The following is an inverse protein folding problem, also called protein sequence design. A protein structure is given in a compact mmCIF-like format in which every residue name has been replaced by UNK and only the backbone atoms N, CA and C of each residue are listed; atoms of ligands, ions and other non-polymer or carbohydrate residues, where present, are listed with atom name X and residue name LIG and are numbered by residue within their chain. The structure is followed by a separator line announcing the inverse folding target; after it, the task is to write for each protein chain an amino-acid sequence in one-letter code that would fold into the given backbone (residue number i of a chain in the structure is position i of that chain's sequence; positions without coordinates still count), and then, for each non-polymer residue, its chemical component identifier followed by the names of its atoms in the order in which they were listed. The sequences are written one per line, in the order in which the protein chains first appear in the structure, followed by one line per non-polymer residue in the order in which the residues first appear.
data_IF_868810217862
#
_entry.id   IF_868810217862
#
_cell.length_a   1.000
_cell.length_b   1.000
_cell.length_c   1.000
_cell.angle_alpha   90.00
_cell.angle_beta   90.00
_cell.angle_gamma   90.00
#
_symmetry.space_group_name_H-M   'P 1'
#
loop_
_entity.id
_entity.type
_entity.pdbx_description
1 polymer ?
#
# COMPACT_ATOMS: atom_id res chain seq x y z
N UNK A 1 6.81 3.26 19.66
CA UNK A 1 5.05 2.87 20.37
C UNK A 1 4.52 1.50 19.87
N UNK A 2 4.31 1.24 19.14
CA UNK A 2 3.58 -0.58 19.15
C UNK A 2 4.45 -1.34 19.54
N UNK A 3 5.76 -1.27 19.03
CA UNK A 3 6.58 -2.41 19.59
C UNK A 3 7.23 -2.19 20.66
N UNK A 4 7.04 -1.15 21.27
CA UNK A 4 7.53 -1.27 22.98
C UNK A 4 6.13 -1.78 23.32
N UNK A 5 5.02 -1.34 23.41
CA UNK A 5 3.72 -2.07 24.16
C UNK A 5 3.01 -0.51 24.52
N UNK A 6 3.14 0.85 23.74
CA UNK A 6 2.84 1.91 24.18
C UNK A 6 1.69 2.11 23.56
N UNK A 7 0.55 1.29 23.14
CA UNK A 7 -0.53 1.89 21.71
C UNK A 7 -0.31 0.82 20.82
N UNK A 8 -1.20 1.00 19.65
CA UNK A 8 -1.68 0.36 18.41
C UNK A 8 -1.44 1.60 17.15
N UNK A 9 -1.79 0.57 15.53
CA UNK A 9 -1.45 1.12 14.67
C UNK A 9 -2.68 0.65 13.72
N UNK A 10 -2.98 1.56 12.81
CA UNK A 10 -4.08 1.46 11.39
C UNK A 10 -3.34 1.69 10.44
N UNK A 11 -2.48 0.56 9.72
CA UNK A 11 -1.68 0.48 8.41
C UNK A 11 -2.33 -0.39 7.41
N UNK A 12 -2.06 -0.02 6.25
CA UNK A 12 -1.74 -1.10 4.80
C UNK A 12 -1.04 -2.01 5.39
N UNK A 13 -1.49 -3.57 5.34
CA UNK A 13 -0.42 -4.62 5.21
C UNK A 13 0.50 -4.38 4.82
N UNK A 14 0.84 -4.01 3.46
CA UNK A 14 2.40 -4.11 2.99
C UNK A 14 3.29 -3.33 3.96
N UNK A 15 2.43 -2.51 4.62
CA UNK A 15 3.52 -1.43 5.78
C UNK A 15 3.87 -2.13 6.96
N UNK A 16 2.66 -2.86 7.64
CA UNK A 16 3.25 -3.64 8.37
C UNK A 16 4.19 -4.76 8.33
N UNK A 17 3.89 -5.03 7.56
CA UNK A 17 5.12 -6.48 6.88
C UNK A 17 6.23 -6.22 7.12
N UNK A 18 6.32 -4.47 6.29
CA UNK A 18 8.24 -4.05 6.13
C UNK A 18 8.30 -3.48 7.82
N UNK A 19 7.75 -2.96 8.52
CA UNK A 19 8.20 -2.69 9.39
C UNK A 19 8.45 -4.59 11.07
N UNK A 20 7.37 -5.76 10.42
CA UNK A 20 7.93 -6.75 11.44
C UNK A 20 9.25 -7.32 10.37
N UNK A 21 9.80 -6.70 10.07
CA UNK A 21 11.49 -7.30 10.26
C UNK A 21 12.26 -6.21 10.84
N UNK A 22 11.73 -5.35 11.39
CA UNK A 22 12.99 -4.65 12.18
C UNK A 22 12.14 -4.60 13.68
N UNK A 23 11.31 -4.57 13.72
CA UNK A 23 10.67 -5.31 15.51
C UNK A 23 8.91 -5.79 15.36
N UNK A 24 9.62 -6.48 16.81
CA UNK A 24 8.54 -7.61 17.35
C UNK A 24 7.47 -7.03 17.56
N UNK A 25 6.13 -7.23 16.96
CA UNK A 25 4.67 -6.80 17.56
C UNK A 25 3.79 -7.69 16.23
N UNK A 26 2.51 -7.58 16.69
CA UNK A 26 1.17 -8.18 16.37
C UNK A 26 0.76 -7.96 14.97
N UNK A 27 0.63 -8.29 14.07
CA UNK A 27 -0.59 -7.76 12.71
C UNK A 27 -1.88 -8.26 12.62
N UNK A 28 -3.03 -7.76 13.22
CA UNK A 28 -4.18 -8.24 12.63
C UNK A 28 -5.04 -7.68 11.96
N UNK A 29 -5.17 -8.24 10.86
CA UNK A 29 -6.00 -8.09 9.83
C UNK A 29 -7.79 -7.14 9.90
N UNK A 30 -7.46 -6.18 9.48
CA UNK A 30 -9.34 -5.45 9.36
C UNK A 30 -9.99 -6.05 8.35
N UNK A 31 -11.20 -6.66 8.83
CA UNK A 31 -12.00 -7.27 7.93
C UNK A 31 -13.20 -6.58 7.07
N UNK A 32 -13.51 -5.40 7.82
CA UNK A 32 -14.17 -4.36 7.47
C UNK A 32 -14.21 -3.95 5.95
N UNK A 33 -15.16 -4.01 5.11
CA UNK A 33 -15.13 -2.61 4.10
C UNK A 33 -14.43 -1.70 3.85
N UNK A 34 -15.12 -0.75 5.30
CA UNK A 34 -14.00 0.49 5.34
C UNK A 34 -12.25 0.09 4.97
N UNK A 35 -11.96 -1.01 5.41
CA UNK A 35 -10.35 -1.11 5.74
C UNK A 35 -10.01 -1.86 4.20
N UNK A 36 -10.85 -1.71 3.29
CA UNK A 36 -10.41 -2.27 1.80
C UNK A 36 -9.72 -1.03 1.48
N UNK A 37 -8.13 -1.11 0.74
CA UNK A 37 -7.99 0.15 0.11
C UNK A 37 -7.68 -0.89 -1.29
N UNK A 38 -8.20 0.14 -2.27
CA UNK A 38 -7.52 0.24 -3.95
C UNK A 38 -6.38 1.12 -4.25
N UNK A 39 -5.23 0.66 -4.45
CA UNK A 39 -4.07 1.51 -5.31
C UNK A 39 -4.40 1.97 -6.42
N UNK A 40 -4.44 3.21 -6.46
CA UNK A 40 -5.06 4.02 -7.79
C UNK A 40 -4.06 4.62 -8.31
N UNK A 41 -3.59 4.79 -9.42
CA UNK A 41 -2.91 4.92 -10.59
C UNK A 41 -3.68 6.11 -11.30
N UNK A 42 -3.96 7.51 -10.90
CA UNK A 42 -4.63 8.64 -11.33
C UNK A 42 -3.57 9.60 -12.74
N UNK A 43 -3.78 9.71 -13.73
CA UNK A 43 -3.45 10.72 -14.74
C UNK A 43 -4.59 11.56 -15.61
N UNK A 44 -4.64 12.51 -15.85
CA UNK A 44 -5.40 12.97 -16.87
C UNK A 44 -6.30 12.33 -18.07
N UNK A 45 -5.58 11.97 -19.07
CA UNK A 45 -6.33 10.82 -19.78
C UNK A 45 -5.17 10.11 -20.41
N UNK A 46 -5.23 9.54 -21.62
CA UNK A 46 -4.59 8.65 -22.13
C UNK A 46 -3.68 9.28 -23.18
N UNK A 47 -4.48 10.65 -23.67
CA UNK A 47 -3.12 11.59 -24.75
C UNK A 47 -2.26 12.39 -23.55
N UNK A 48 -2.92 12.52 -22.49
CA UNK A 48 -1.48 13.61 -22.13
C UNK A 48 -0.11 12.73 -21.43
N UNK A 49 -0.39 11.38 -21.40
CA UNK A 49 0.33 10.30 -21.07
C UNK A 49 1.79 10.64 -21.97
N UNK A 50 2.98 10.91 -21.57
CA UNK A 50 3.96 10.58 -22.13
C UNK A 50 4.34 8.62 -22.75
N UNK A 51 5.31 8.86 -23.54
CA UNK A 51 5.88 7.48 -24.24
C UNK A 51 6.41 6.79 -22.94
N UNK A 52 6.97 7.32 -22.18
CA UNK A 52 7.81 7.15 -21.18
C UNK A 52 6.69 6.76 -20.04
N UNK A 53 5.91 7.33 -19.28
CA UNK A 53 4.42 6.92 -18.52
C UNK A 53 3.90 6.26 -18.97
N UNK A 54 3.59 5.84 -20.11
CA UNK A 54 2.76 4.81 -21.27
C UNK A 54 3.54 3.68 -20.30
N UNK A 55 4.66 3.18 -20.69
CA UNK A 55 5.53 1.89 -20.56
C UNK A 55 5.57 1.64 -18.84
N UNK A 56 5.61 2.70 -18.03
CA UNK A 56 5.97 2.72 -16.62
C UNK A 56 4.70 2.11 -16.59
N UNK A 57 3.32 2.37 -17.02
CA UNK A 57 1.84 2.15 -16.60
C UNK A 57 1.71 0.50 -17.34
N UNK A 58 2.15 0.39 -18.29
CA UNK A 58 2.00 -1.26 -18.79
C UNK A 58 2.55 -1.89 -17.92
N UNK A 59 4.01 -1.49 -17.60
CA UNK A 59 4.33 -2.69 -16.80
C UNK A 59 3.63 -2.34 -15.13
N UNK A 60 3.36 -1.50 -14.47
CA UNK A 60 3.15 -1.64 -13.38
C UNK A 60 1.30 -2.29 -13.42
N UNK A 61 0.74 -2.32 -14.29
CA UNK A 61 -0.63 -3.31 -14.61
C UNK A 61 -0.36 -4.67 -14.95
N UNK A 62 1.10 -4.97 -14.74
CA UNK A 62 1.23 -7.07 -14.61
C UNK A 62 0.64 -6.99 -13.56
N UNK A 63 0.38 -8.47 -13.78
CA UNK A 63 -0.14 -8.73 -12.37
C UNK A 63 1.00 -9.27 -11.67
#
# INVERSE_FOLDING_TARGET
MVAHGAGGAILPRVIAERYRQRYSFAVIGLQDRWAQRRLCLCYQDDASLSPAMRRLLEWLRQP
#
